data_IF_249694732075
#
_entry.id   IF_249694732075
#
_cell.length_a   1.000
_cell.length_b   1.000
_cell.length_c   1.000
_cell.angle_alpha   90.00
_cell.angle_beta   90.00
_cell.angle_gamma   90.00
#
_symmetry.space_group_name_H-M   'P 1'
#
loop_
_entity.id
_entity.type
_entity.pdbx_description
1 polymer ?
#
# COMPACT_ATOMS: atom_id res chain seq x y z
N UNK A 1 -33.36 9.98 -24.55
CA UNK A 1 -31.77 9.49 -24.15
C UNK A 1 -31.63 8.07 -23.51
N UNK A 2 -31.70 6.83 -24.63
CA UNK A 2 -31.61 5.69 -22.97
C UNK A 2 -29.88 5.95 -22.86
N UNK A 3 -30.20 5.76 -21.52
CA UNK A 3 -28.52 5.35 -20.60
C UNK A 3 -28.00 4.58 -21.37
N UNK A 4 -26.69 4.52 -21.14
CA UNK A 4 -25.52 3.89 -22.38
C UNK A 4 -24.39 3.87 -20.96
N UNK A 5 -24.15 2.65 -20.68
CA UNK A 5 -23.13 2.01 -20.02
C UNK A 5 -21.91 0.82 -20.66
N UNK A 6 -20.60 0.93 -20.13
CA UNK A 6 -19.82 0.39 -20.90
C UNK A 6 -19.91 -1.24 -20.73
N UNK A 7 -20.25 -1.85 -18.91
CA UNK A 7 -19.81 -2.78 -18.35
C UNK A 7 -21.02 -2.80 -17.80
N UNK A 8 -22.52 -3.63 -18.18
CA UNK A 8 -23.33 -4.29 -17.00
C UNK A 8 -22.89 -5.43 -16.93
N UNK A 9 -23.12 -5.54 -15.52
CA UNK A 9 -23.49 -7.26 -14.34
C UNK A 9 -24.69 -7.23 -13.80
N UNK A 10 -25.43 -7.95 -13.99
CA UNK A 10 -26.98 -8.18 -13.96
C UNK A 10 -27.11 -9.62 -13.50
N UNK A 11 -28.18 -10.19 -12.94
CA UNK A 11 -29.05 -11.34 -12.44
C UNK A 11 -28.00 -11.54 -11.40
N UNK A 12 -27.43 -10.08 -10.33
CA UNK A 12 -26.98 -10.53 -9.75
C UNK A 12 -27.70 -10.52 -7.79
N UNK A 13 -26.71 -10.74 -6.86
CA UNK A 13 -26.88 -10.79 -5.37
C UNK A 13 -26.03 -9.02 -5.18
N UNK A 14 -26.13 -8.31 -5.11
CA UNK A 14 -25.66 -7.27 -4.72
C UNK A 14 -25.22 -6.96 -3.66
N UNK A 15 -23.41 -6.94 -2.58
CA UNK A 15 -23.27 -6.57 -1.47
C UNK A 15 -22.51 -5.34 -1.80
N UNK A 16 -22.96 -4.36 -0.90
CA UNK A 16 -22.60 -3.01 -1.73
C UNK A 16 -21.01 -2.70 -0.45
N UNK A 17 -21.04 -3.36 0.84
CA UNK A 17 -19.86 -2.89 1.51
C UNK A 17 -20.39 -2.44 2.67
N UNK A 18 -21.75 -1.95 2.61
CA UNK A 18 -22.66 -0.88 3.80
C UNK A 18 -22.93 -1.94 4.91
N UNK A 19 -22.95 -2.93 5.14
CA UNK A 19 -23.26 -3.56 5.84
C UNK A 19 -25.12 -3.86 5.69
N UNK A 20 -25.48 -3.47 5.12
CA UNK A 20 -26.91 -3.45 4.38
C UNK A 20 -27.05 -5.41 3.90
N UNK A 21 -28.07 -5.95 4.27
CA UNK A 21 -28.57 -7.19 3.63
C UNK A 21 -28.21 -7.17 1.79
N UNK A 22 -27.64 -8.18 1.13
CA UNK A 22 -27.51 -8.33 -0.27
C UNK A 22 -28.87 -7.94 -0.58
N UNK A 23 -29.06 -7.68 -1.88
CA UNK A 23 -30.00 -7.70 -2.86
C UNK A 23 -30.41 -7.86 -4.20
N UNK A 24 -31.01 -8.11 -4.66
CA UNK A 24 -31.35 -9.08 -6.27
C UNK A 24 -31.02 -6.94 -6.80
N UNK A 25 -30.29 -7.45 -8.02
CA UNK A 25 -30.25 -6.41 -8.83
C UNK A 25 -28.89 -6.58 -10.09
N UNK A 26 -28.29 -5.24 -9.55
CA UNK A 26 -27.59 -4.90 -11.20
C UNK A 26 -26.29 -4.09 -10.40
N UNK A 27 -25.49 -4.16 -11.82
CA UNK A 27 -24.61 -2.54 -11.48
C UNK A 27 -23.96 -2.14 -12.62
N UNK A 28 -23.76 -0.90 -13.37
CA UNK A 28 -23.57 -0.63 -14.34
C UNK A 28 -22.54 0.23 -14.01
N UNK A 29 -21.51 0.02 -14.83
CA UNK A 29 -20.16 0.88 -15.02
C UNK A 29 -20.44 1.58 -16.68
N UNK A 30 -19.23 3.14 -15.98
CA UNK A 30 -19.23 3.84 -17.37
C UNK A 30 -17.55 4.13 -17.19
N UNK A 31 -16.55 4.20 -17.89
CA UNK A 31 -15.05 4.45 -17.59
C UNK A 31 -14.78 3.74 -16.58
N UNK A 32 -14.09 4.81 -15.44
CA UNK A 32 -14.04 4.28 -14.45
C UNK A 32 -14.81 4.07 -12.96
N UNK A 33 -16.26 4.36 -13.29
CA UNK A 33 -16.89 4.64 -12.74
C UNK A 33 -18.41 3.64 -12.58
N UNK A 34 -18.72 3.32 -10.95
CA UNK A 34 -20.68 2.60 -11.15
C UNK A 34 -21.68 3.97 -11.37
N UNK A 35 -22.14 3.97 -12.10
CA UNK A 35 -23.07 4.70 -12.89
C UNK A 35 -24.46 4.45 -11.88
N UNK A 36 -24.64 2.94 -11.93
CA UNK A 36 -25.96 2.64 -11.17
C UNK A 36 -25.71 1.51 -10.65
N UNK A 37 -26.65 1.04 -9.61
CA UNK A 37 -27.00 -0.24 -8.51
C UNK A 37 -28.01 -0.03 -8.36
N UNK A 38 -28.54 -1.94 -8.85
CA UNK A 38 -29.84 -1.95 -8.73
C UNK A 38 -30.82 -2.27 -9.80
N UNK A 39 -31.90 -1.72 -10.12
CA UNK A 39 -32.16 -2.14 -11.35
C UNK A 39 -31.61 -1.75 -12.99
N UNK A 40 -31.11 -2.48 -13.49
CA UNK A 40 -30.46 -1.91 -14.64
C UNK A 40 -30.86 -2.32 -15.83
N UNK A 41 -32.12 -2.92 -15.95
CA UNK A 41 -32.73 -3.80 -16.98
C UNK A 41 -32.94 -2.46 -18.24
N UNK A 42 -33.57 -1.32 -17.87
CA UNK A 42 -33.48 0.04 -19.01
C UNK A 42 -32.28 0.11 -19.72
N UNK A 43 -31.04 -0.36 -19.20
CA UNK A 43 -29.29 0.78 -19.37
C UNK A 43 -29.10 -0.31 -20.46
N UNK A 44 -28.65 0.23 -21.69
CA UNK A 44 -27.96 -0.22 -22.86
C UNK A 44 -26.73 -0.26 -22.74
N UNK A 45 -25.60 -1.45 -22.82
CA UNK A 45 -24.53 -1.63 -22.71
C UNK A 45 -24.01 -2.12 -24.03
N UNK A 46 -22.32 -1.92 -23.87
CA UNK A 46 -21.31 -2.62 -25.12
C UNK A 46 -20.75 -3.72 -24.60
N UNK A 47 -21.02 -4.08 -23.37
CA UNK A 47 -20.64 -5.29 -22.50
C UNK A 47 -21.59 -5.53 -21.25
N UNK A 48 -22.23 -6.98 -21.82
CA UNK A 48 -23.24 -7.73 -20.28
C UNK A 48 -22.87 -8.87 -19.92
N UNK A 49 -22.77 -8.95 -18.59
CA UNK A 49 -22.72 -10.11 -17.98
C UNK A 49 -23.46 -10.72 -16.66
N UNK A 50 -24.15 -12.26 -17.22
CA UNK A 50 -25.28 -12.38 -16.32
C UNK A 50 -24.38 -12.91 -15.30
N UNK A 51 -24.73 -12.74 -14.28
CA UNK A 51 -24.21 -13.10 -13.01
C UNK A 51 -24.74 -14.33 -12.51
N UNK A 52 -25.56 -14.83 -12.92
CA UNK A 52 -26.01 -15.92 -12.79
C UNK A 52 -26.70 -16.46 -11.04
N UNK A 53 -26.87 -15.63 -10.54
CA UNK A 53 -27.42 -15.28 -9.31
C UNK A 53 -26.14 -15.13 -7.89
N UNK A 54 -25.15 -15.19 -8.90
CA UNK A 54 -23.51 -14.74 -7.81
C UNK A 54 -23.35 -13.74 -7.41
N UNK A 55 -22.61 -12.84 -6.13
CA UNK A 55 -22.85 -12.38 -5.15
C UNK A 55 -22.07 -11.37 -6.47
N UNK A 56 -21.90 -10.01 -6.38
CA UNK A 56 -21.47 -9.09 -6.72
C UNK A 56 -21.15 -7.83 -5.76
N UNK A 57 -19.81 -7.73 -5.17
CA UNK A 57 -19.73 -6.91 -4.12
C UNK A 57 -18.49 -6.21 -4.69
N UNK A 58 -17.42 -4.52 -4.01
CA UNK A 58 -16.35 -4.26 -3.66
C UNK A 58 -15.35 -5.30 -4.39
N UNK A 59 -13.97 -4.98 -4.83
CA UNK A 59 -13.20 -5.80 -4.89
C UNK A 59 -12.46 -6.03 -3.78
N UNK A 60 -11.47 -7.01 -3.10
CA UNK A 60 -11.07 -6.82 -1.97
C UNK A 60 -10.03 -5.80 -1.81
N UNK A 61 -10.01 -5.31 -0.65
CA UNK A 61 -8.59 -4.58 -0.59
C UNK A 61 -7.28 -5.43 0.41
N UNK A 62 -6.31 -6.10 -0.03
CA UNK A 62 -5.34 -6.46 1.15
C UNK A 62 -4.46 -5.42 1.66
N UNK A 63 -4.68 -4.88 3.02
CA UNK A 63 -4.56 -3.67 3.87
C UNK A 63 -2.94 -3.95 4.24
N UNK A 64 -2.44 -4.71 3.95
CA UNK A 64 -1.10 -5.27 4.59
C UNK A 64 -0.43 -6.51 3.46
N UNK A 65 0.61 -5.65 2.75
CA UNK A 65 1.49 -6.40 2.04
C UNK A 65 2.69 -6.34 1.95
N UNK A 66 3.58 -6.90 0.96
CA UNK A 66 5.08 -6.57 1.16
C UNK A 66 5.17 -7.08 -0.64
N UNK A 67 4.03 -6.08 -1.51
CA UNK A 67 4.33 -6.83 -2.86
C UNK A 67 4.58 -5.50 -3.42
N UNK A 68 5.07 -5.06 -2.82
CA UNK A 68 5.99 -3.50 -3.63
C UNK A 68 7.32 -4.01 -5.11
N UNK A 69 7.80 -5.04 -5.12
CA UNK A 69 8.81 -5.46 -5.84
C UNK A 69 7.90 -5.74 -6.85
N UNK A 70 6.50 -7.20 -6.38
CA UNK A 70 5.70 -7.97 -7.13
C UNK A 70 5.20 -7.38 -8.53
N UNK A 71 4.68 -5.89 -7.75
CA UNK A 71 3.69 -5.25 -8.52
C UNK A 71 4.49 -4.88 -9.64
N UNK A 72 6.07 -4.81 -9.71
CA UNK A 72 6.68 -4.45 -10.86
C UNK A 72 7.22 -5.76 -11.86
N UNK A 73 7.13 -6.77 -11.35
CA UNK A 73 8.02 -7.52 -11.48
C UNK A 73 7.48 -8.98 -12.27
N UNK A 74 5.68 -9.45 -11.11
CA UNK A 74 4.85 -9.91 -11.54
C UNK A 74 3.27 -9.21 -11.96
N UNK A 75 3.37 -8.22 -12.77
CA UNK A 75 2.30 -7.12 -12.94
C UNK A 75 0.77 -7.45 -13.65
N UNK A 76 1.07 -8.81 -14.10
CA UNK A 76 -0.23 -9.54 -13.70
C UNK A 76 -1.42 -10.10 -12.39
N UNK A 77 0.14 -9.90 -10.99
CA UNK A 77 -0.64 -10.27 -9.97
C UNK A 77 -1.81 -11.24 -9.72
N UNK A 78 -1.40 -12.54 -10.39
CA UNK A 78 -2.28 -13.55 -9.97
C UNK A 78 -2.56 -14.12 -9.10
N UNK A 79 -1.88 -13.87 -7.95
CA UNK A 79 -1.91 -14.16 -6.87
C UNK A 79 -2.82 -13.26 -6.30
N UNK A 80 -3.50 -12.35 -6.11
CA UNK A 80 -4.09 -11.37 -5.92
C UNK A 80 -5.73 -11.29 -6.69
N UNK A 81 -5.58 -11.33 -7.78
CA UNK A 81 -6.69 -11.14 -8.51
C UNK A 81 -7.58 -12.52 -8.76
N UNK A 82 -6.87 -13.27 -8.49
CA UNK A 82 -7.60 -15.15 -8.60
C UNK A 82 -8.42 -15.03 -7.24
N UNK A 83 -8.34 -14.14 -6.12
CA UNK A 83 -8.75 -13.76 -5.25
C UNK A 83 -10.05 -12.94 -4.84
N UNK A 84 -9.99 -12.23 -6.41
CA UNK A 84 -11.02 -11.08 -5.87
C UNK A 84 -10.67 -9.70 -5.27
N UNK A 85 -9.46 -9.76 -4.89
CA UNK A 85 -8.40 -8.65 -4.08
C UNK A 85 -8.12 -8.01 -5.22
N UNK A 86 -8.65 -6.29 -5.56
CA UNK A 86 -8.02 -5.05 -6.40
C UNK A 86 -7.46 -3.98 -6.13
N UNK A 87 -6.99 -3.83 -5.12
CA UNK A 87 -5.67 -3.54 -4.34
C UNK A 87 -5.31 -3.39 -3.39
N UNK A 88 -3.73 -3.26 -3.15
CA UNK A 88 -3.18 -3.76 -2.13
C UNK A 88 -2.74 -2.22 -1.42
N UNK A 89 -2.12 -2.62 -0.14
CA UNK A 89 -1.37 -1.60 -0.12
C UNK A 89 -0.19 -2.22 1.07
N UNK A 90 1.15 -1.73 0.44
CA UNK A 90 2.55 -2.00 0.53
C UNK A 90 3.34 -1.25 0.86
N UNK A 91 4.43 -1.60 1.27
CA UNK A 91 5.36 -0.28 2.00
C UNK A 91 5.29 -0.51 3.56
N UNK A 92 4.51 -2.12 3.85
CA UNK A 92 4.38 -1.94 5.26
C UNK A 92 5.30 -2.67 6.71
N UNK A 93 5.30 -2.46 7.46
CA UNK A 93 6.39 -3.15 8.38
C UNK A 93 7.64 -2.60 8.58
N UNK A 94 7.67 -0.78 8.50
CA UNK A 94 8.65 -0.07 8.02
C UNK A 94 9.57 -0.58 6.78
N UNK A 95 9.16 -1.40 5.74
CA UNK A 95 9.56 -1.52 4.49
C UNK A 95 9.25 -1.18 3.13
N UNK A 96 9.86 -0.13 2.08
CA UNK A 96 9.59 0.02 1.00
C UNK A 96 10.48 -0.06 -0.01
N UNK A 97 10.31 -0.34 -1.05
CA UNK A 97 11.31 -0.53 -1.83
C UNK A 97 11.75 1.03 -2.60
N UNK A 98 11.11 1.83 -2.52
CA UNK A 98 11.54 3.18 -2.14
C UNK A 98 10.91 4.46 -1.22
N UNK A 99 11.61 5.22 -0.61
CA UNK A 99 12.93 5.86 -1.56
C UNK A 99 14.18 4.95 -0.74
N UNK A 100 14.78 4.35 -1.64
CA UNK A 100 16.20 4.00 -1.25
C UNK A 100 17.13 3.42 -2.22
N UNK A 101 18.37 3.85 -2.06
CA UNK A 101 19.77 3.58 -3.14
C UNK A 101 20.55 3.17 -2.23
N UNK A 102 20.62 1.31 -1.63
CA UNK A 102 21.61 0.77 -0.74
C UNK A 102 23.09 0.69 -1.57
N UNK A 103 24.24 1.10 -0.23
CA UNK A 103 25.62 1.24 -0.83
C UNK A 103 26.06 0.07 -0.71
N UNK A 104 27.47 -0.33 -1.51
CA UNK A 104 28.11 -1.33 -1.26
C UNK A 104 28.62 -1.30 -0.15
N UNK A 105 28.87 -0.40 0.63
CA UNK A 105 29.76 -0.22 1.83
C UNK A 105 29.08 -0.75 2.95
N UNK A 106 27.88 -1.06 3.35
CA UNK A 106 27.16 -2.00 3.95
C UNK A 106 26.68 -3.13 3.72
N UNK A 107 25.84 -3.78 4.77
CA UNK A 107 25.02 -5.07 4.94
C UNK A 107 23.92 -4.11 4.75
N UNK A 108 22.55 -4.67 4.17
CA UNK A 108 21.10 -4.41 4.20
C UNK A 108 20.78 -4.77 5.26
N UNK A 109 20.10 -4.11 6.26
CA UNK A 109 19.59 -4.64 7.71
C UNK A 109 18.12 -5.40 7.26
N UNK A 110 17.92 -6.56 7.88
CA UNK A 110 16.45 -6.83 8.45
C UNK A 110 15.60 -6.17 8.66
N UNK A 111 14.97 -6.16 8.47
CA UNK A 111 13.53 -7.15 7.17
C UNK A 111 14.28 -6.57 6.04
N UNK A 112 14.91 -5.84 5.17
CA UNK A 112 15.16 -5.37 3.88
C UNK A 112 15.30 -6.50 2.99
N UNK A 113 15.60 -7.41 3.03
CA UNK A 113 15.80 -8.62 2.12
C UNK A 113 14.45 -9.13 1.99
N UNK A 114 13.50 -8.97 2.54
CA UNK A 114 11.65 -9.09 2.48
C UNK A 114 11.81 -8.87 1.05
N UNK A 115 12.02 -7.49 0.23
CA UNK A 115 11.96 -7.26 -1.09
C UNK A 115 13.11 -7.38 -1.72
N UNK A 116 13.84 -8.27 -1.65
CA UNK A 116 14.96 -8.68 -1.77
C UNK A 116 16.43 -8.19 -2.11
N UNK A 117 17.40 -8.77 -2.68
CA UNK A 117 18.76 -8.51 -2.83
C UNK A 117 18.39 -6.52 -2.92
N UNK A 118 19.91 -5.84 -3.04
CA UNK A 118 20.30 -4.54 -3.35
C UNK A 118 20.35 -4.25 -4.34
N UNK A 119 19.88 -4.88 -5.49
CA UNK A 119 19.63 -4.51 -6.48
C UNK A 119 18.54 -4.44 -7.24
N UNK A 120 17.45 -4.64 -6.32
CA UNK A 120 16.22 -4.39 -6.45
C UNK A 120 15.35 -3.36 -6.02
N UNK A 121 16.43 -2.21 -4.99
CA UNK A 121 16.27 -1.31 -4.89
C UNK A 121 17.16 -0.24 -5.28
N UNK A 122 16.59 0.49 -6.54
CA UNK A 122 16.72 0.97 -7.51
C UNK A 122 16.21 2.54 -7.43
N UNK A 123 15.27 2.54 -6.40
CA UNK A 123 14.61 3.98 -6.74
C UNK A 123 14.86 4.79 -5.48
N UNK A 124 15.56 6.07 -6.03
CA UNK A 124 16.03 7.31 -5.35
C UNK A 124 15.03 7.84 -4.36
N UNK A 125 13.63 8.00 -5.01
CA UNK A 125 12.60 8.55 -4.90
C UNK A 125 11.35 7.84 -4.69
N UNK A 126 10.31 7.89 -4.17
CA UNK A 126 9.28 7.26 -4.70
C UNK A 126 8.53 7.90 -5.47
N UNK A 127 8.61 8.96 -6.56
CA UNK A 127 8.72 9.23 -7.63
C UNK A 127 8.92 8.57 -8.61
N UNK A 128 10.25 8.43 -8.51
CA UNK A 128 10.77 7.25 -9.49
C UNK A 128 10.03 5.99 -9.61
N UNK A 129 9.87 5.13 -8.61
CA UNK A 129 9.04 4.35 -8.12
C UNK A 129 7.59 4.18 -9.15
N UNK A 130 6.85 5.57 -8.50
CA UNK A 130 5.55 5.74 -8.59
C UNK A 130 5.86 5.57 -10.42
N UNK A 131 6.53 6.09 -10.86
CA UNK A 131 6.43 6.73 -12.61
C UNK A 131 6.82 5.04 -13.74
N UNK A 132 7.77 4.07 -12.45
CA UNK A 132 7.62 2.64 -12.93
C UNK A 132 6.68 2.34 -12.95
N UNK A 133 5.87 2.11 -11.87
CA UNK A 133 4.71 1.89 -11.78
C UNK A 133 3.41 2.06 -12.93
N UNK A 134 3.22 3.25 -13.08
CA UNK A 134 2.50 4.03 -14.22
C UNK A 134 3.18 3.61 -15.45
N UNK A 135 4.27 3.55 -15.92
CA UNK A 135 4.35 2.82 -17.58
C UNK A 135 4.32 1.20 -17.67
N UNK A 136 3.55 0.68 -16.05
CA UNK A 136 3.62 -1.18 -16.80
C UNK A 136 3.10 -1.39 -15.40
N UNK A 137 1.75 -0.85 -15.33
CA UNK A 137 0.86 -1.05 -14.25
C UNK A 137 0.31 -2.65 -13.99
N UNK A 138 0.40 -2.77 -12.81
CA UNK A 138 -0.31 -3.68 -12.09
C UNK A 138 -1.62 -4.50 -12.75
N UNK A 139 -2.30 -5.31 -12.43
CA UNK A 139 -3.63 -5.60 -12.41
C UNK A 139 -4.59 -5.42 -11.54
N UNK A 140 -3.69 -4.93 -10.18
CA UNK A 140 -4.01 -4.48 -8.92
C UNK A 140 -3.83 -3.01 -9.05
N UNK A 141 -4.76 -2.04 -8.21
CA UNK A 141 -4.27 -0.94 -7.86
C UNK A 141 -3.51 -0.82 -6.99
N UNK A 142 -2.80 0.25 -6.50
CA UNK A 142 -1.38 -0.38 -5.06
C UNK A 142 -1.70 1.58 -4.66
N UNK A 143 -1.67 1.41 -2.90
CA UNK A 143 -1.57 2.58 -2.20
C UNK A 143 -0.20 1.92 -1.70
N UNK A 144 0.47 3.33 -1.12
CA UNK A 144 2.13 2.75 -0.86
C UNK A 144 2.32 3.38 0.64
N UNK A 145 2.36 3.07 1.18
CA UNK A 145 3.11 3.69 2.86
C UNK A 145 5.15 4.07 2.36
N UNK A 146 5.20 4.54 3.34
CA UNK A 146 6.97 5.22 3.48
C UNK A 146 7.53 4.13 4.44
N UNK A 147 8.44 3.00 4.23
CA UNK A 147 8.90 2.29 5.39
C UNK A 147 10.36 3.37 5.82
N UNK A 148 9.73 3.04 6.98
CA UNK A 148 10.49 3.99 8.60
C UNK A 148 12.14 3.35 8.51
N UNK A 149 12.46 2.21 8.54
CA UNK A 149 13.51 0.93 8.13
C UNK A 149 13.96 1.47 7.39
N UNK A 150 13.40 1.71 6.08
CA UNK A 150 14.46 1.80 4.77
C UNK A 150 14.97 3.07 4.66
N UNK A 151 13.91 4.39 5.32
CA UNK A 151 14.46 5.32 5.31
C UNK A 151 15.60 5.51 6.48
N UNK A 152 15.34 4.61 7.65
CA UNK A 152 16.86 4.94 8.84
C UNK A 152 17.84 3.83 8.15
N UNK A 153 17.57 3.16 7.49
CA UNK A 153 19.08 2.22 6.98
C UNK A 153 19.91 3.11 5.92
N UNK A 154 19.07 4.12 5.40
CA UNK A 154 19.90 5.29 4.51
C UNK A 154 20.63 6.17 5.11
N UNK A 155 19.22 6.96 5.75
CA UNK A 155 20.21 8.16 6.57
C UNK A 155 21.08 7.26 7.74
N UNK A 156 21.25 6.28 8.05
CA UNK A 156 22.52 5.67 8.70
C UNK A 156 23.52 5.12 8.63
N UNK A 157 23.21 5.19 7.29
CA UNK A 157 24.70 4.40 6.19
C UNK A 157 24.39 2.80 7.30
N UNK A 158 23.63 2.08 7.34
CA UNK A 158 23.40 0.90 7.97
C UNK A 158 23.96 0.71 9.16
N UNK A 159 24.09 1.78 9.69
CA UNK A 159 24.38 2.03 11.41
C UNK A 159 22.79 2.03 12.92
N UNK A 160 22.06 0.99 11.96
CA UNK A 160 20.88 0.77 12.79
C UNK A 160 20.94 0.54 14.10
N UNK A 161 21.69 0.32 14.94
CA UNK A 161 22.11 -0.23 15.96
C UNK A 161 22.16 0.52 17.16
N UNK A 162 21.97 1.95 16.91
CA UNK A 162 21.76 3.04 17.66
C UNK A 162 20.58 3.78 17.63
N UNK A 163 20.26 5.00 18.61
CA UNK A 163 18.85 6.07 17.92
C UNK A 163 19.51 6.78 16.75
N UNK A 164 18.68 7.34 16.12
CA UNK A 164 19.08 8.34 14.99
C UNK A 164 19.51 9.33 15.90
N UNK A 165 20.24 10.66 15.33
CA UNK A 165 20.55 11.60 15.25
C UNK A 165 19.50 13.19 15.06
N UNK A 166 19.86 13.82 15.37
CA UNK A 166 18.29 15.03 15.10
C UNK A 166 18.92 15.67 13.58
N UNK A 167 20.45 15.10 13.05
CA UNK A 167 19.93 15.33 11.60
C UNK A 167 19.60 14.37 11.22
N UNK A 168 19.86 12.79 11.48
CA UNK A 168 19.53 11.89 10.62
C UNK A 168 17.73 11.66 10.58
N UNK A 169 17.35 11.88 11.53
CA UNK A 169 16.07 12.13 11.84
C UNK A 169 15.21 13.17 10.67
N UNK A 170 16.02 14.33 10.87
CA UNK A 170 15.36 15.32 9.82
C UNK A 170 15.71 15.23 8.21
N UNK A 171 16.29 14.02 8.44
CA UNK A 171 16.88 14.12 6.82
C UNK A 171 16.01 12.65 6.20
N UNK A 172 15.22 11.96 7.32
CA UNK A 172 14.15 10.57 6.83
C UNK A 172 12.99 11.77 7.03
N UNK A 173 12.70 12.80 7.92
CA UNK A 173 11.52 13.49 7.61
C UNK A 173 11.14 14.33 6.59
N UNK A 174 12.44 15.03 5.64
CA UNK A 174 12.60 15.14 4.58
C UNK A 174 11.59 14.04 3.43
N UNK A 175 12.75 13.05 3.53
CA UNK A 175 12.31 12.08 2.65
C UNK A 175 10.36 11.54 2.48
N UNK A 176 10.30 11.51 4.16
CA UNK A 176 8.52 11.22 4.47
C UNK A 176 8.02 12.40 3.14
N UNK A 177 8.10 13.25 4.02
CA UNK A 177 7.38 14.66 3.01
C UNK A 177 7.38 14.42 1.60
N UNK A 178 8.97 14.46 0.87
CA UNK A 178 9.06 14.55 -0.27
C UNK A 178 7.75 13.16 -1.19
N UNK A 179 7.93 11.76 -0.22
CA UNK A 179 7.50 10.47 -0.18
C UNK A 179 5.84 10.74 -0.66
N UNK A 180 5.19 11.93 0.81
CA UNK A 180 3.52 11.98 0.92
C UNK A 180 3.68 13.03 -0.53
N UNK A 181 4.00 14.29 -1.13
CA UNK A 181 3.68 14.86 -1.94
C UNK A 181 4.06 14.11 -3.43
N UNK A 182 4.66 13.06 -3.74
CA UNK A 182 4.77 12.01 -4.79
C UNK A 182 3.74 11.30 -4.78
N UNK A 183 2.37 11.20 -3.66
CA UNK A 183 1.42 10.55 -3.59
C UNK A 183 1.07 9.17 -2.53
N UNK A 184 2.19 9.05 -1.77
CA UNK A 184 1.93 7.93 -0.55
C UNK A 184 1.19 8.21 0.53
N UNK A 185 0.16 7.02 0.65
CA UNK A 185 -0.47 7.65 2.04
C UNK A 185 -0.09 7.25 3.11
N UNK A 186 1.11 7.50 3.79
CA UNK A 186 1.16 7.56 4.68
C UNK A 186 2.42 6.42 5.46
N UNK A 187 3.09 6.42 6.54
CA UNK A 187 4.55 6.19 6.82
C UNK A 187 3.98 4.55 7.66
N UNK A 188 5.38 3.74 7.91
CA UNK A 188 5.23 2.56 8.67
C UNK A 188 6.57 2.43 9.10
N UNK A 189 6.29 1.81 10.33
CA UNK A 189 7.43 1.18 11.04
C UNK A 189 7.25 -0.52 11.56
N UNK A 190 8.30 -0.64 11.53
CA UNK A 190 8.58 -1.78 12.27
C UNK A 190 9.48 -2.18 12.92
N UNK A 191 8.97 -2.30 14.70
CA UNK A 191 10.13 -1.62 15.54
C UNK A 191 10.17 -2.94 16.36
N UNK A 192 9.91 -4.33 15.92
CA UNK A 192 10.24 -5.26 16.33
C UNK A 192 11.78 -5.77 15.52
N UNK A 193 12.16 -5.07 14.74
CA UNK A 193 13.14 -5.73 13.34
C UNK A 193 14.53 -5.14 13.49
N UNK A 194 15.42 -5.23 13.80
CA UNK A 194 17.07 -4.87 14.02
C UNK A 194 16.93 -3.77 13.27
N UNK A 195 16.26 -3.33 12.42
CA UNK A 195 16.47 -1.71 11.46
C UNK A 195 15.55 -1.13 12.30
N UNK A 196 14.77 -1.23 12.97
CA UNK A 196 13.89 -0.37 13.90
C UNK A 196 13.82 -0.44 15.52
N UNK A 197 14.76 -1.57 16.03
CA UNK A 197 14.58 -1.87 17.24
C UNK A 197 15.30 -0.58 18.10
N UNK A 198 16.20 -0.06 17.49
CA UNK A 198 16.46 1.20 18.41
C UNK A 198 15.89 2.64 18.48
N UNK A 199 15.02 2.31 17.32
CA UNK A 199 14.54 3.67 16.93
C UNK A 199 13.23 4.37 18.60
N UNK A 200 14.13 5.36 19.16
CA UNK A 200 13.22 5.69 20.15
C UNK A 200 11.71 6.42 19.47
N UNK A 201 10.60 6.22 20.50
CA UNK A 201 9.40 6.69 20.57
C UNK A 201 9.68 8.25 20.03
N UNK A 202 10.21 8.89 20.15
CA UNK A 202 10.34 10.13 19.67
C UNK A 202 10.72 10.32 18.11
N UNK A 203 11.48 9.40 17.52
CA UNK A 203 11.91 9.33 16.07
C UNK A 203 10.54 8.87 15.21
N UNK A 204 9.74 7.84 15.71
CA UNK A 204 8.97 7.22 15.56
C UNK A 204 7.75 8.31 15.06
N UNK A 205 7.61 8.93 15.82
CA UNK A 205 6.43 10.39 15.84
C UNK A 205 6.98 11.36 15.24
N UNK A 206 8.04 11.47 15.28
CA UNK A 206 8.52 12.55 14.48
C UNK A 206 7.98 12.35 12.70
N UNK A 207 8.42 10.97 12.36
CA UNK A 207 8.20 10.67 10.89
C UNK A 207 6.69 10.72 11.17
N UNK A 208 5.58 10.05 11.64
CA UNK A 208 4.41 10.08 11.81
C UNK A 208 3.57 11.41 11.73
N UNK A 209 4.30 12.16 12.46
CA UNK A 209 3.96 13.70 12.92
C UNK A 209 3.89 14.38 10.97
N UNK A 210 5.50 14.03 10.77
CA UNK A 210 5.51 14.52 9.34
C UNK A 210 4.67 13.89 7.95
N UNK A 211 4.35 12.68 7.83
CA UNK A 211 3.09 12.42 7.19
C UNK A 211 1.58 12.73 7.80
N UNK A 212 1.46 12.97 9.01
CA UNK A 212 0.28 12.97 9.24
C UNK A 212 -0.10 15.02 9.01
N UNK A 213 1.05 16.36 8.70
CA UNK A 213 0.68 17.26 7.85
C UNK A 213 0.09 17.09 6.75
N UNK A 214 0.11 15.69 5.96
CA UNK A 214 -0.53 15.77 4.52
C UNK A 214 -1.64 14.86 4.99
N UNK A 215 -2.59 14.40 5.79
CA UNK A 215 -3.14 13.45 6.32
C UNK A 215 -3.16 11.92 6.37
N UNK A 216 -1.35 11.54 6.59
CA UNK A 216 -1.43 10.70 6.22
C UNK A 216 -1.47 9.17 7.03
N UNK A 217 -1.33 8.23 7.16
CA UNK A 217 -1.41 7.15 7.80
C UNK A 217 -0.62 6.53 8.65
N UNK A 218 -0.14 6.24 9.76
CA UNK A 218 0.86 5.52 9.98
C UNK A 218 0.05 3.88 10.45
N UNK A 219 0.84 3.08 10.40
CA UNK A 219 0.56 1.49 10.30
C UNK A 219 2.31 0.82 10.85
N UNK A 220 2.06 0.47 11.80
CA UNK A 220 3.24 -0.52 12.45
C UNK A 220 3.02 -1.91 13.23
N UNK A 221 4.15 -2.86 12.94
CA UNK A 221 4.77 -3.98 13.47
C UNK A 221 5.18 -3.53 14.72
N UNK A 222 4.68 -3.85 15.81
CA UNK A 222 4.79 -3.02 17.12
C UNK A 222 6.23 -3.63 17.94
N UNK A 223 7.01 -3.16 18.77
CA UNK A 223 8.15 -3.84 19.17
C UNK A 223 8.01 -4.91 19.91
N UNK A 224 6.97 -5.23 20.25
CA UNK A 224 7.08 -6.30 20.89
C UNK A 224 5.43 -7.08 20.99
N UNK A 225 4.93 -8.00 20.51
CA UNK A 225 3.73 -8.76 20.39
C UNK A 225 3.17 -9.66 21.64
N UNK A 226 4.42 -9.94 22.56
CA UNK A 226 4.49 -11.25 23.37
C UNK A 226 3.89 -10.20 24.82
N UNK A 227 5.18 -10.62 25.90
CA UNK A 227 4.82 -10.11 27.29
C UNK A 227 4.58 -8.56 27.31
N UNK A 228 5.45 -7.79 26.59
CA UNK A 228 5.63 -6.33 26.28
C UNK A 228 4.43 -5.68 25.64
N UNK A 229 3.60 -6.30 25.05
CA UNK A 229 2.42 -5.95 23.93
C UNK A 229 1.91 -4.23 24.36
N UNK A 230 1.28 -4.72 25.48
CA UNK A 230 0.37 -3.59 26.34
C UNK A 230 1.42 -2.19 26.16
N UNK A 231 2.74 -2.28 26.67
CA UNK A 231 4.05 -1.01 26.85
C UNK A 231 4.09 -0.53 25.71
N UNK A 232 4.21 -1.77 24.61
CA UNK A 232 4.38 -1.22 23.07
C UNK A 232 3.16 -0.64 22.10
N UNK A 233 2.07 -0.44 22.78
CA UNK A 233 1.12 0.55 22.28
C UNK A 233 1.03 1.38 22.91
N UNK A 234 1.72 1.52 23.73
CA UNK A 234 1.76 2.82 24.59
C UNK A 234 2.87 4.23 24.53
#
# INVERSE_FOLDING_TARGET
MTEQADIIIDNAVVIDGTGAAGRSGGIAVTGDRITAVGDVSAIEAGHRIDAGGHVVAPGFIDCHTHDDRVLLDDPAMACKVTQGVTTVVAGNCGVSLAPFLPSDDWDMPVPMALLGNKKQYKFPSFGAYAKAFEKAPAAVNAAMLCGHNTLRAEAMQGDVKRPATAGEIAQMQRKVRETMEAGAIGVSSGLMYPAGFNAPTSEVAALAEAAGKYGGLYATHLRDEAEKLVQSIE
#
